data_IF_164562561608
#
_entry.id   IF_164562561608
#
_cell.length_a   1.000
_cell.length_b   1.000
_cell.length_c   1.000
_cell.angle_alpha   90.00
_cell.angle_beta   90.00
_cell.angle_gamma   90.00
#
_symmetry.space_group_name_H-M   'P 1'
#
loop_
_entity.id
_entity.type
_entity.pdbx_description
1 polymer ?
#
# COMPACT_ATOMS: atom_id res chain seq x y z
N UNK A 1 0.07 32.30 -10.40
CA UNK A 1 -0.88 31.26 -9.52
C UNK A 1 0.61 30.18 -9.53
N UNK A 2 1.33 29.89 -8.50
CA UNK A 2 2.12 28.25 -8.55
C UNK A 2 1.21 27.01 -8.10
N UNK A 3 1.32 25.69 -8.70
CA UNK A 3 0.74 24.96 -8.28
C UNK A 3 1.71 23.69 -7.74
N UNK A 4 1.44 23.38 -6.62
CA UNK A 4 2.29 21.78 -5.64
C UNK A 4 1.47 20.96 -5.47
N UNK A 5 1.37 20.02 -6.39
CA UNK A 5 0.82 18.73 -6.41
C UNK A 5 1.49 17.44 -6.22
N UNK A 6 1.10 17.40 -5.00
CA UNK A 6 1.58 16.04 -4.29
C UNK A 6 1.24 14.61 -4.97
N UNK A 7 0.48 14.51 -6.02
CA UNK A 7 -0.37 13.21 -6.19
C UNK A 7 0.60 12.69 -7.40
N UNK A 8 0.34 11.40 -7.38
CA UNK A 8 1.46 10.54 -8.01
C UNK A 8 0.75 11.07 -9.75
N UNK A 9 1.73 10.26 -10.76
CA UNK A 9 1.33 10.70 -12.38
C UNK A 9 1.13 9.19 -12.89
N UNK A 10 0.00 9.35 -13.91
CA UNK A 10 -0.70 8.14 -14.44
C UNK A 10 -1.63 8.06 -13.60
N UNK A 11 -1.70 5.99 -13.52
CA UNK A 11 -2.57 5.43 -12.34
C UNK A 11 -2.55 6.07 -11.01
N UNK A 12 -1.58 6.88 -10.51
CA UNK A 12 -1.61 7.63 -9.28
C UNK A 12 -1.31 8.98 -9.27
N UNK A 13 -1.92 9.60 -10.47
CA UNK A 13 -2.76 10.88 -10.23
C UNK A 13 -3.70 10.57 -9.51
N UNK A 14 -4.75 12.35 -8.78
CA UNK A 14 -5.63 12.29 -8.37
C UNK A 14 -6.67 11.48 -9.15
N UNK A 15 -6.84 12.33 -10.13
CA UNK A 15 -8.12 11.63 -11.42
C UNK A 15 -8.33 10.38 -11.57
N UNK A 16 -7.31 9.52 -11.50
CA UNK A 16 -7.48 8.38 -11.78
C UNK A 16 -7.72 7.44 -10.79
N UNK A 17 -6.98 7.91 -9.46
CA UNK A 17 -7.64 7.42 -8.37
C UNK A 17 -8.67 7.25 -7.91
N UNK A 18 -9.61 8.17 -8.24
CA UNK A 18 -10.75 8.71 -7.54
C UNK A 18 -11.51 7.94 -9.07
N UNK A 19 -11.10 7.96 -10.45
CA UNK A 19 -11.83 6.87 -11.27
C UNK A 19 -12.05 5.67 -10.82
N UNK A 20 -10.93 4.74 -10.78
CA UNK A 20 -10.57 3.84 -10.13
C UNK A 20 -11.45 3.39 -8.45
N UNK A 21 -11.16 4.37 -7.42
CA UNK A 21 -12.35 4.17 -6.64
C UNK A 21 -13.49 4.00 -6.78
N UNK A 22 -14.37 5.14 -7.98
CA UNK A 22 -15.37 4.83 -8.03
C UNK A 22 -15.73 3.49 -9.26
N UNK A 23 -15.15 2.82 -9.43
CA UNK A 23 -14.96 1.83 -10.14
C UNK A 23 -15.16 0.82 -9.35
N UNK A 24 -14.33 0.65 -8.66
CA UNK A 24 -14.24 -0.58 -7.58
C UNK A 24 -15.56 -0.44 -6.33
N UNK A 25 -15.78 0.70 -6.04
CA UNK A 25 -17.07 0.97 -5.93
C UNK A 25 -18.50 0.29 -6.52
N UNK A 26 -18.87 0.25 -7.65
CA UNK A 26 -19.76 -0.02 -8.56
C UNK A 26 -19.06 -1.67 -8.66
N UNK A 27 -18.07 -2.49 -8.55
CA UNK A 27 -17.75 -3.79 -8.63
C UNK A 27 -17.76 -4.45 -7.25
N UNK A 28 -17.99 -3.71 -6.16
CA UNK A 28 -18.11 -4.43 -4.85
C UNK A 28 -18.99 -3.85 -4.10
N UNK A 29 -20.08 -2.95 -4.85
CA UNK A 29 -21.49 -2.42 -4.15
C UNK A 29 -21.25 -1.96 -2.74
N UNK A 30 -20.44 -0.93 -2.76
CA UNK A 30 -20.06 0.05 -1.83
C UNK A 30 -21.27 1.07 -1.94
N UNK A 31 -22.23 0.94 -1.22
CA UNK A 31 -23.06 2.13 -1.48
C UNK A 31 -23.10 3.29 -1.10
N UNK A 32 -22.57 3.63 -0.26
CA UNK A 32 -22.27 5.35 0.29
C UNK A 32 -20.55 5.49 -0.15
N UNK A 33 -20.15 5.49 -1.24
CA UNK A 33 -18.66 6.17 -1.75
C UNK A 33 -18.74 7.46 -0.93
N UNK A 34 -17.25 7.31 -0.43
CA UNK A 34 -17.08 8.63 0.34
C UNK A 34 -15.84 9.50 -0.68
N UNK A 35 -16.06 11.02 -0.40
CA UNK A 35 -15.17 12.08 -1.04
C UNK A 35 -13.71 12.28 -1.11
N UNK A 36 -13.20 11.34 -2.26
CA UNK A 36 -11.75 11.49 -2.87
C UNK A 36 -11.28 12.48 -2.92
N UNK A 37 -12.10 13.65 -3.22
CA UNK A 37 -11.72 14.77 -3.64
C UNK A 37 -10.20 15.60 -2.73
N UNK A 38 -9.11 15.72 -3.69
CA UNK A 38 -7.69 16.41 -2.72
C UNK A 38 -8.08 17.59 -1.63
N UNK A 39 -7.37 17.12 -0.61
CA UNK A 39 -7.64 18.84 0.16
C UNK A 39 -6.48 19.69 -0.65
N UNK A 40 -6.87 20.83 -0.96
CA UNK A 40 -6.48 22.29 -1.29
C UNK A 40 -6.31 22.92 -0.55
N UNK A 41 -4.78 23.45 0.00
CA UNK A 41 -4.64 24.90 0.39
C UNK A 41 -3.65 26.04 -0.72
N UNK A 42 -4.41 27.38 0.06
CA UNK A 42 -4.35 28.32 -1.03
C UNK A 42 -3.48 29.13 0.32
N UNK A 43 -2.05 29.70 -0.21
CA UNK A 43 -1.46 30.97 0.60
C UNK A 43 -1.12 31.79 -0.93
N UNK A 44 -1.35 32.99 -0.19
CA UNK A 44 -0.72 34.07 -1.31
C UNK A 44 -1.17 33.45 -3.03
N UNK A 45 0.51 33.15 -3.76
CA UNK A 45 -0.15 33.08 -5.16
C UNK A 45 0.29 31.28 -5.18
N UNK A 46 0.11 30.41 -4.37
CA UNK A 46 0.32 29.12 -4.20
C UNK A 46 -0.80 28.91 -3.95
N UNK A 47 -0.73 27.30 -4.61
CA UNK A 47 -1.68 26.51 -3.90
C UNK A 47 -1.22 24.80 -4.05
N UNK A 48 -1.89 24.30 -3.07
CA UNK A 48 -1.03 23.27 -2.51
C UNK A 48 -2.31 22.12 -2.67
N UNK A 49 -1.84 20.79 -3.83
CA UNK A 49 -3.07 19.58 -3.38
C UNK A 49 -2.48 18.76 -2.81
N UNK A 50 -2.61 17.93 -1.89
CA UNK A 50 -2.37 16.87 -1.12
C UNK A 50 -2.69 15.85 -1.64
N UNK A 51 -1.80 14.59 -1.20
CA UNK A 51 -2.25 13.60 -1.60
C UNK A 51 -3.76 12.75 -1.71
N UNK A 52 -4.37 12.52 -2.30
CA UNK A 52 -5.35 12.04 -2.50
C UNK A 52 -5.23 10.34 -1.87
N UNK A 53 -4.25 9.71 -1.93
CA UNK A 53 -3.95 8.17 -0.92
C UNK A 53 -3.99 8.81 0.54
N UNK A 54 -4.19 10.18 1.26
CA UNK A 54 -4.52 10.00 2.55
C UNK A 54 -5.92 9.93 2.88
N UNK A 55 -7.07 10.36 2.28
CA UNK A 55 -7.91 9.99 1.92
C UNK A 55 -8.31 8.59 1.96
N UNK A 56 -7.80 7.84 1.12
CA UNK A 56 -7.51 6.18 0.42
C UNK A 56 -7.37 5.96 1.78
N UNK A 57 -5.86 6.08 2.87
CA UNK A 57 -6.04 5.56 3.78
C UNK A 57 -7.20 5.70 5.00
N UNK A 58 -7.39 6.89 5.22
CA UNK A 58 -8.77 6.85 6.16
C UNK A 58 -9.81 6.03 5.90
N UNK A 59 -9.78 5.98 4.56
CA UNK A 59 -11.28 4.85 4.02
C UNK A 59 -11.05 3.75 4.46
N UNK A 60 -9.52 2.98 4.26
CA UNK A 60 -9.36 1.46 4.86
C UNK A 60 -9.77 1.56 6.29
N UNK A 61 -9.15 2.17 6.99
CA UNK A 61 -9.46 2.06 8.45
C UNK A 61 -11.23 2.05 9.11
N UNK A 62 -11.53 2.87 7.60
CA UNK A 62 -12.93 2.66 8.33
C UNK A 62 -13.91 1.11 7.33
N UNK A 63 -13.00 0.41 6.77
CA UNK A 63 -13.35 -0.54 6.40
C UNK A 63 -13.93 -0.54 5.15
N UNK A 64 -13.63 0.64 4.14
CA UNK A 64 -13.85 0.51 2.91
C UNK A 64 -13.63 -0.44 1.86
N UNK A 65 -13.89 -1.08 1.15
CA UNK A 65 -13.16 -1.92 0.03
C UNK A 65 -12.87 -1.77 -1.22
N UNK A 66 -13.38 -0.51 -1.69
CA UNK A 66 -12.80 -0.33 -2.68
C UNK A 66 -11.72 0.81 -2.15
N UNK A 67 -11.48 1.39 -1.28
CA UNK A 67 -9.66 1.96 -0.78
C UNK A 67 -9.25 0.47 -0.41
N UNK A 68 -9.50 -0.45 0.03
CA UNK A 68 -8.67 -1.53 0.20
C UNK A 68 -7.87 -1.73 -0.56
N UNK A 69 -8.99 -1.71 -1.94
CA UNK A 69 -8.31 -2.56 -3.22
C UNK A 69 -7.37 -1.68 -3.80
N UNK A 70 -7.50 -0.19 -3.55
CA UNK A 70 -6.62 0.48 -3.62
C UNK A 70 -4.88 0.33 -3.09
N UNK A 71 -5.31 0.17 -1.68
CA UNK A 71 -4.21 0.56 -0.75
C UNK A 71 -3.52 -1.02 -1.33
N UNK A 72 -3.63 -2.16 -1.71
CA UNK A 72 -3.01 -3.43 -2.00
C UNK A 72 -2.62 -2.71 -3.51
N UNK A 73 -3.23 -2.62 -4.31
CA UNK A 73 -2.38 -1.97 -5.56
C UNK A 73 -1.21 -0.50 -5.20
N UNK A 74 -1.56 0.01 -4.18
CA UNK A 74 -0.58 1.41 -4.11
C UNK A 74 1.02 0.76 -3.64
N UNK A 75 0.80 -0.39 -2.51
CA UNK A 75 1.88 -1.20 -1.92
C UNK A 75 2.54 -2.50 -2.90
N UNK A 76 1.89 -2.71 -4.33
CA UNK A 76 2.33 -3.27 -5.48
C UNK A 76 2.94 -2.51 -5.78
N UNK A 77 2.94 -1.30 -6.27
CA UNK A 77 3.91 -0.51 -6.20
C UNK A 77 5.30 -0.40 -6.54
N UNK A 78 6.03 -0.23 -7.62
CA UNK A 78 7.70 0.33 -7.27
C UNK A 78 8.04 1.77 -7.62
N UNK A 79 7.67 2.48 -8.19
CA UNK A 79 7.54 3.57 -8.47
C UNK A 79 7.64 4.50 -7.07
N UNK A 80 8.47 5.38 -7.50
CA UNK A 80 8.77 6.78 -6.19
C UNK A 80 7.81 7.56 -6.07
N UNK A 81 7.61 7.73 -5.24
CA UNK A 81 5.98 9.35 -5.02
C UNK A 81 6.88 9.99 -4.12
N UNK A 82 6.32 11.31 -4.27
CA UNK A 82 6.63 12.67 -3.13
C UNK A 82 5.69 11.80 -1.81
N UNK A 83 6.21 11.88 -0.77
CA UNK A 83 6.01 11.12 0.66
C UNK A 83 5.79 9.63 0.16
N UNK A 84 6.16 9.01 -0.72
CA UNK A 84 5.66 7.58 -0.85
C UNK A 84 6.59 6.54 0.49
N UNK A 85 7.46 6.91 1.35
CA UNK A 85 7.81 6.15 2.00
C UNK A 85 6.96 6.29 3.44
N UNK A 86 6.30 7.85 3.76
CA UNK A 86 5.29 7.55 4.86
C UNK A 86 4.29 7.17 4.19
N UNK A 87 3.31 7.21 2.98
CA UNK A 87 1.90 6.93 2.41
C UNK A 87 2.01 5.34 2.24
N UNK A 88 2.97 4.93 1.81
CA UNK A 88 3.13 3.25 1.92
C UNK A 88 3.08 2.53 3.43
N UNK A 89 4.04 3.31 4.04
CA UNK A 89 4.08 2.74 5.22
C UNK A 89 2.47 2.78 6.40
N UNK A 90 2.00 3.77 5.60
CA UNK A 90 0.77 4.01 6.70
C UNK A 90 -0.57 3.31 6.06
N UNK A 91 -0.65 3.11 4.59
CA UNK A 91 -0.70 2.22 3.74
C UNK A 91 -0.81 0.75 4.77
N UNK A 92 0.50 0.12 4.62
CA UNK A 92 0.57 -1.19 4.82
C UNK A 92 -0.23 -1.41 6.58
N UNK A 93 0.08 -0.03 7.42
CA UNK A 93 -0.40 -0.15 8.92
C UNK A 93 -1.98 -0.24 8.56
N UNK A 94 -2.88 0.44 7.56
CA UNK A 94 -4.32 0.33 7.36
C UNK A 94 -4.74 -0.83 6.72
N UNK A 95 -4.10 -1.09 5.98
CA UNK A 95 -4.28 -2.98 5.67
C UNK A 95 -4.23 -3.92 6.64
N UNK A 96 -3.25 -3.55 7.27
CA UNK A 96 -3.31 -4.67 8.79
C UNK A 96 -4.04 -4.90 9.39
N UNK A 97 -5.21 -3.55 9.66
CA UNK A 97 -6.02 -2.83 10.57
C UNK A 97 -7.76 -3.66 9.96
N UNK A 98 -7.10 -3.43 8.74
CA UNK A 98 -8.57 -4.22 7.84
C UNK A 98 -8.56 -5.62 8.06
N UNK A 99 -9.81 -5.69 7.17
CA UNK A 99 -10.65 -6.96 7.30
C UNK A 99 -9.88 -7.54 5.37
N UNK A 100 -8.99 -8.20 5.15
CA UNK A 100 -8.29 -8.59 4.06
C UNK A 100 -8.79 -9.46 3.58
N UNK A 101 -9.65 -9.67 1.80
CA UNK A 101 -10.63 -10.58 1.38
C UNK A 101 -8.91 -11.75 1.36
N UNK A 102 -9.89 -12.77 1.05
CA UNK A 102 -8.43 -14.28 0.59
C UNK A 102 -7.80 -13.36 -0.58
N UNK A 103 -8.35 -13.00 -1.55
CA UNK A 103 -8.17 -12.49 -2.90
C UNK A 103 -7.03 -11.12 -2.66
N UNK A 104 -7.30 -10.32 -1.90
CA UNK A 104 -6.11 -9.37 -1.30
C UNK A 104 -5.13 -9.38 -0.33
N UNK A 105 -5.46 -10.67 0.34
CA UNK A 105 -4.43 -11.25 1.63
C UNK A 105 -3.29 -12.25 0.28
N UNK A 106 -3.48 -12.99 -0.27
CA UNK A 106 -2.88 -13.61 -1.08
C UNK A 106 -2.01 -12.73 -2.41
N UNK A 107 -2.66 -11.68 -2.61
CA UNK A 107 -1.62 -10.36 -3.32
C UNK A 107 -0.96 -9.86 -2.70
N UNK A 108 -1.12 -9.55 -1.57
CA UNK A 108 -0.27 -8.56 -0.53
C UNK A 108 1.33 -9.71 -0.20
N UNK A 109 0.58 -10.97 0.10
CA UNK A 109 1.47 -12.06 0.26
C UNK A 109 2.49 -12.00 -0.67
N UNK A 110 2.27 -12.72 -1.64
CA UNK A 110 3.34 -12.59 -2.87
C UNK A 110 3.89 -11.60 -3.56
N UNK A 111 3.23 -10.42 -3.57
CA UNK A 111 4.16 -9.38 -3.70
C UNK A 111 5.32 -8.62 -2.39
N UNK A 112 5.09 -8.73 -1.48
CA UNK A 112 5.49 -8.61 -0.16
C UNK A 112 6.71 -9.68 0.03
N UNK A 113 6.57 -11.03 -0.23
CA UNK A 113 7.85 -12.53 -0.30
C UNK A 113 8.48 -11.92 -1.62
N UNK A 114 7.88 -12.23 -2.70
CA UNK A 114 8.49 -11.20 -3.93
C UNK A 114 9.50 -10.37 -3.78
N UNK A 115 9.26 -9.14 -2.87
CA UNK A 115 10.30 -7.91 -2.40
C UNK A 115 11.48 -9.05 -2.07
N UNK A 116 11.10 -9.56 -0.42
CA UNK A 116 11.98 -10.07 0.46
C UNK A 116 12.92 -10.83 -0.67
N UNK A 117 13.10 -11.80 -1.54
CA UNK A 117 13.55 -12.90 -1.93
C UNK A 117 14.36 -11.87 -3.29
N UNK A 118 13.89 -11.08 -3.68
CA UNK A 118 14.74 -9.89 -4.81
C UNK A 118 15.55 -9.08 -3.95
N UNK A 119 15.85 -9.26 -2.72
CA UNK A 119 16.68 -8.06 -1.99
C UNK A 119 16.00 -6.62 -1.80
N UNK A 120 14.57 -6.64 -2.65
CA UNK A 120 14.15 -5.35 -2.43
C UNK A 120 13.26 -5.01 -1.24
N UNK A 121 14.34 -4.64 0.03
CA UNK A 121 13.86 -3.96 1.38
C UNK A 121 14.12 -2.35 1.66
N UNK A 122 12.57 -1.96 1.02
CA UNK A 122 12.70 -0.35 1.30
C UNK A 122 12.13 0.19 2.57
N UNK A 123 12.33 1.15 3.18
CA UNK A 123 12.47 1.23 4.24
C UNK A 123 10.75 1.03 5.03
N UNK A 124 9.96 0.91 4.17
CA UNK A 124 9.19 1.08 4.64
C UNK A 124 8.69 -1.03 5.14
N UNK A 125 9.42 -1.67 4.41
CA UNK A 125 9.39 -2.86 4.60
C UNK A 125 9.28 -3.72 5.72
N UNK A 126 9.55 -3.14 7.01
CA UNK A 126 9.01 -3.13 8.66
C UNK A 126 7.57 -3.16 8.49
N UNK A 127 6.54 -2.37 7.85
CA UNK A 127 5.28 -2.31 7.88
C UNK A 127 4.68 -3.62 7.11
N UNK A 128 5.37 -3.79 5.83
CA UNK A 128 4.74 -4.88 5.33
C UNK A 128 4.88 -6.18 5.94
N UNK A 129 6.55 -6.32 6.44
CA UNK A 129 7.02 -7.74 7.29
C UNK A 129 5.61 -8.40 8.35
N UNK A 130 4.95 -6.86 8.76
CA UNK A 130 4.02 -7.03 10.23
C UNK A 130 2.62 -7.08 9.46
N UNK A 131 2.33 -6.64 8.25
CA UNK A 131 1.37 -7.20 7.17
C UNK A 131 1.37 -8.52 6.54
N UNK A 132 2.37 -8.97 6.34
CA UNK A 132 2.68 -10.23 6.01
C UNK A 132 2.61 -11.57 7.65
N UNK A 133 2.69 -11.32 8.10
CA UNK A 133 2.80 -11.60 9.31
C UNK A 133 1.71 -11.50 10.14
N UNK A 134 0.28 -10.79 9.71
CA UNK A 134 -1.06 -10.71 9.87
C UNK A 134 -1.64 -11.60 9.17
N UNK A 135 -1.48 -11.51 7.49
CA UNK A 135 -2.19 -12.21 6.31
C UNK A 135 -1.82 -13.95 6.42
N UNK A 136 -0.24 -14.06 7.38
CA UNK A 136 0.36 -15.06 7.06
C UNK A 136 1.27 -15.15 5.97
N UNK A 137 2.11 -16.22 5.97
CA UNK A 137 2.77 -16.40 5.05
C UNK A 137 2.79 -17.44 3.95
N UNK A 138 1.91 -18.58 4.49
CA UNK A 138 1.13 -19.39 3.81
C UNK A 138 2.36 -20.28 2.85
N UNK A 139 2.04 -20.88 2.12
CA UNK A 139 3.28 -21.59 0.95
C UNK A 139 4.20 -21.27 0.59
N UNK A 140 4.27 -19.93 0.68
CA UNK A 140 5.34 -19.45 -0.03
C UNK A 140 7.14 -19.43 1.30
N UNK A 141 6.53 -20.25 2.34
CA UNK A 141 7.22 -20.23 2.81
C UNK A 141 8.74 -20.88 2.82
N UNK A 142 8.36 -22.25 1.84
CA UNK A 142 9.46 -23.05 0.65
C UNK A 142 10.53 -21.98 -0.06
N UNK A 143 9.40 -21.19 -0.43
CA UNK A 143 10.34 -20.45 -1.60
C UNK A 143 11.16 -19.49 -0.90
N UNK A 144 11.00 -18.89 0.15
CA UNK A 144 11.65 -17.95 1.02
C UNK A 144 12.84 -18.98 1.11
N UNK A 145 12.81 -20.01 1.36
CA UNK A 145 14.12 -20.52 2.31
C UNK A 145 14.60 -20.96 1.12
N UNK A 146 14.62 -21.33 0.09
CA UNK A 146 15.22 -21.63 -0.89
C UNK A 146 15.99 -20.75 -1.80
N UNK A 147 15.39 -19.58 -2.29
CA UNK A 147 15.82 -18.35 -2.89
C UNK A 147 16.29 -17.21 -2.08
N UNK A 148 16.15 -16.71 -1.12
CA UNK A 148 16.24 -15.71 -0.31
C UNK A 148 17.77 -15.51 -0.41
N UNK A 149 18.37 -13.98 -0.72
CA UNK A 149 19.88 -13.57 -0.35
C UNK A 149 20.37 -13.84 0.77
N UNK A 150 20.76 -14.53 1.59
CA UNK A 150 21.49 -14.82 2.78
C UNK A 150 22.48 -13.54 3.40
N UNK A 151 23.45 -13.67 2.21
CA UNK A 151 24.21 -12.38 2.72
C UNK A 151 23.53 -11.33 2.68
N UNK A 152 22.86 -11.01 2.25
CA UNK A 152 21.81 -9.58 2.49
C UNK A 152 21.48 -9.66 4.08
N UNK A 153 21.99 -8.44 4.80
CA UNK A 153 21.78 -7.90 6.12
C UNK A 153 20.30 -7.71 6.59
N UNK A 154 19.64 -7.03 5.66
CA UNK A 154 18.56 -6.20 5.89
C UNK A 154 17.60 -7.44 5.38
N UNK A 155 17.68 -8.46 4.65
CA UNK A 155 16.78 -9.50 4.20
C UNK A 155 16.78 -10.28 5.28
N UNK A 156 17.95 -10.48 5.52
CA UNK A 156 18.10 -11.69 6.85
C UNK A 156 17.39 -11.39 8.09
N UNK A 157 17.89 -9.91 8.04
CA UNK A 157 16.57 -9.71 9.95
C UNK A 157 15.06 -9.96 8.98
N UNK A 158 14.61 -9.51 7.87
CA UNK A 158 13.04 -9.99 7.80
C UNK A 158 12.67 -11.15 7.77
N UNK A 159 13.80 -12.08 7.42
CA UNK A 159 13.72 -13.62 7.21
C UNK A 159 13.30 -13.95 8.96
N UNK A 160 14.01 -13.97 9.88
CA UNK A 160 14.36 -13.86 11.05
C UNK A 160 12.96 -13.79 11.77
N UNK A 161 12.44 -12.44 11.11
CA UNK A 161 11.08 -11.97 11.90
C UNK A 161 10.26 -12.54 11.29
N UNK A 162 10.06 -13.02 9.87
CA UNK A 162 9.01 -14.20 9.97
C UNK A 162 9.29 -15.81 10.03
N UNK A 163 10.00 -16.25 10.00
CA UNK A 163 10.55 -17.09 10.44
C UNK A 163 9.50 -17.89 11.65
N UNK A 164 9.54 -16.85 12.37
CA UNK A 164 9.09 -17.15 14.33
C UNK A 164 7.49 -17.09 13.83
N UNK A 165 6.86 -17.01 12.47
CA UNK A 165 5.59 -16.96 12.05
C UNK A 165 5.15 -17.55 11.15
N UNK A 166 6.49 -18.73 10.66
CA UNK A 166 5.97 -19.57 9.91
C UNK A 166 5.42 -20.68 10.26
#
# INVERSE_FOLDING_TARGET
>A
MEIRDYNGEGKWSKDEIIRRYLQYCRELNVLNPIDLSPVEHVEGNVKWIYPVMNKVIAGIEHGDAACRRIGVEFIEEDRKFTFGKILKSNTARALRRSELSTEEAERTRRRLVAMLIEGNVPHEYKQYARLVKKVGIGNYWNEVENRINRSNEYVMKYYDYLKDAA
#
